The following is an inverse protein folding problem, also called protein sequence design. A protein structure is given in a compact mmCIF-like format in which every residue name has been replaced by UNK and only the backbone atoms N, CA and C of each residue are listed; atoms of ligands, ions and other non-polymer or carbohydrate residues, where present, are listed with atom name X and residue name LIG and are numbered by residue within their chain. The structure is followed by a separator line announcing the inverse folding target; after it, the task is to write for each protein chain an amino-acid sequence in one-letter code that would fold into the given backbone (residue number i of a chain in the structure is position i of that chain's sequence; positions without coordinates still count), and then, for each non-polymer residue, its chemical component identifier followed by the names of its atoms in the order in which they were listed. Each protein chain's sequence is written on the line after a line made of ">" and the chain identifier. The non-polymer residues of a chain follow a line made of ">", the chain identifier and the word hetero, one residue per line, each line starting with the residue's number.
data_IF_821025596736
#
_entry.id   IF_821025596736
#
_cell.length_a   1.000
_cell.length_b   1.000
_cell.length_c   1.000
_cell.angle_alpha   90.00
_cell.angle_beta   90.00
_cell.angle_gamma   90.00
#
_symmetry.space_group_name_H-M   'P 1'
#
loop_
_entity.id
_entity.type
_entity.pdbx_description
1 polymer ?
#
# COMPACT_ATOMS: atom_id res chain seq x y z
N UNK A 1 11.70 -5.52 -31.20
CA UNK A 1 12.42 -4.97 -29.84
C UNK A 1 12.49 -3.66 -29.61
N UNK A 2 13.26 -3.05 -30.60
CA UNK A 2 13.41 -1.80 -30.87
C UNK A 2 12.85 -0.73 -30.50
N UNK A 3 11.24 -0.77 -30.01
CA UNK A 3 10.52 0.23 -30.45
C UNK A 3 9.22 0.12 -29.03
N UNK A 4 9.77 -0.67 -27.94
CA UNK A 4 8.94 -0.44 -26.72
C UNK A 4 10.18 1.02 -25.83
N UNK A 5 10.40 1.49 -26.81
CA UNK A 5 10.82 2.37 -26.13
C UNK A 5 10.23 3.64 -25.29
N UNK A 6 10.26 3.87 -24.07
CA UNK A 6 9.01 5.11 -23.53
C UNK A 6 9.68 6.29 -24.29
N UNK A 7 8.92 6.71 -24.96
CA UNK A 7 8.55 7.66 -26.00
C UNK A 7 8.72 9.04 -24.97
N UNK A 8 8.21 9.17 -23.54
CA UNK A 8 7.98 10.19 -22.79
C UNK A 8 7.69 9.39 -21.24
N UNK A 9 7.93 10.48 -20.46
CA UNK A 9 7.60 10.14 -19.28
C UNK A 9 6.18 10.03 -18.86
N UNK A 10 5.57 11.24 -19.84
CA UNK A 10 3.86 11.11 -19.44
C UNK A 10 3.17 9.88 -20.09
N UNK A 11 4.21 9.17 -20.99
CA UNK A 11 3.49 8.17 -21.69
C UNK A 11 3.36 6.81 -20.91
N UNK A 12 4.58 6.79 -20.02
CA UNK A 12 5.20 6.13 -19.21
C UNK A 12 4.03 5.64 -17.89
N UNK A 13 3.35 7.31 -17.55
CA UNK A 13 2.11 7.31 -16.59
C UNK A 13 0.94 6.89 -16.94
N UNK A 14 0.93 6.49 -18.25
CA UNK A 14 -0.39 5.90 -18.99
C UNK A 14 -0.57 5.26 -19.18
N UNK A 15 0.30 4.32 -19.08
CA UNK A 15 0.66 2.99 -18.44
C UNK A 15 1.00 1.95 -17.77
N UNK A 16 1.14 2.94 -16.58
CA UNK A 16 0.91 2.59 -15.34
C UNK A 16 2.43 1.95 -14.99
N UNK A 17 3.02 2.18 -15.91
CA UNK A 17 4.75 2.09 -15.19
C UNK A 17 5.34 2.42 -14.25
N UNK A 18 4.87 4.03 -14.34
CA UNK A 18 5.24 5.10 -12.99
C UNK A 18 3.77 5.75 -12.55
N UNK A 19 4.37 5.83 -11.23
CA UNK A 19 2.94 6.73 -10.37
C UNK A 19 2.66 7.66 -10.70
N UNK A 20 4.15 8.58 -10.86
CA UNK A 20 3.66 10.09 -11.14
C UNK A 20 4.60 10.35 -12.18
N UNK A 21 4.23 11.70 -12.35
CA UNK A 21 5.45 12.63 -13.73
C UNK A 21 5.24 13.83 -12.77
N UNK A 22 7.03 14.62 -12.68
CA UNK A 22 7.02 15.64 -11.89
C UNK A 22 7.69 16.33 -12.33
N UNK A 23 8.06 17.78 -12.52
CA UNK A 23 9.20 18.49 -12.63
C UNK A 23 9.99 18.59 -12.13
N UNK A 24 11.61 18.06 -12.77
CA UNK A 24 12.70 17.58 -11.76
C UNK A 24 12.69 18.33 -10.18
N UNK A 25 12.51 19.63 -10.04
CA UNK A 25 12.81 20.07 -8.58
C UNK A 25 11.44 19.87 -7.92
N UNK A 26 10.62 19.10 -8.27
CA UNK A 26 9.66 18.34 -7.64
C UNK A 26 9.70 16.66 -7.35
N UNK A 27 11.10 16.05 -7.35
CA UNK A 27 10.89 15.05 -7.40
C UNK A 27 11.33 14.61 -5.49
N UNK A 28 12.03 15.31 -5.19
CA UNK A 28 11.99 14.72 -3.93
C UNK A 28 10.72 15.11 -3.13
N UNK A 29 10.29 15.88 -2.70
CA UNK A 29 9.09 16.42 -2.32
C UNK A 29 7.84 15.27 -2.80
N UNK A 30 7.98 15.02 -4.11
CA UNK A 30 7.00 14.18 -4.26
C UNK A 30 7.61 12.67 -3.73
N UNK A 31 8.40 12.39 -3.67
CA UNK A 31 9.23 10.76 -3.35
C UNK A 31 8.80 11.32 -1.62
N UNK A 32 8.84 11.85 -0.94
CA UNK A 32 8.82 12.21 0.47
C UNK A 32 7.52 12.18 0.35
N UNK A 33 6.47 12.59 -0.32
CA UNK A 33 5.44 12.22 0.03
C UNK A 33 4.78 10.73 -0.12
N UNK A 34 5.07 10.50 -1.25
CA UNK A 34 4.78 8.67 -1.12
C UNK A 34 5.02 8.15 -0.28
N UNK A 35 6.48 8.17 0.31
CA UNK A 35 7.27 7.72 1.67
C UNK A 35 6.47 8.02 2.81
N UNK A 36 6.02 8.92 2.93
CA UNK A 36 5.38 9.37 4.37
C UNK A 36 3.74 8.82 4.34
N UNK A 37 2.85 8.38 3.14
CA UNK A 37 2.31 8.14 2.95
C UNK A 37 2.03 6.48 3.22
N UNK A 38 3.49 6.12 2.70
CA UNK A 38 3.91 4.31 2.83
C UNK A 38 3.80 4.23 4.21
N UNK A 39 4.49 5.20 4.93
CA UNK A 39 5.17 4.62 6.43
C UNK A 39 3.99 5.36 7.38
N UNK A 40 2.95 5.61 7.10
CA UNK A 40 1.47 5.80 8.08
C UNK A 40 0.95 4.78 8.19
N UNK A 41 0.82 3.62 7.23
CA UNK A 41 0.09 2.53 7.03
C UNK A 41 0.37 1.37 8.22
N UNK A 42 0.01 0.34 8.38
CA UNK A 42 0.59 -0.80 9.61
C UNK A 42 1.54 -1.35 8.58
N UNK A 43 2.90 -1.76 8.96
CA UNK A 43 3.46 -2.41 8.14
C UNK A 43 3.33 -4.11 7.97
N UNK A 44 2.46 -4.64 8.90
CA UNK A 44 2.20 -6.40 9.04
C UNK A 44 0.83 -5.91 8.38
N UNK A 45 0.15 -4.98 8.31
CA UNK A 45 -1.12 -4.96 7.47
C UNK A 45 -0.87 -4.89 5.92
N UNK A 46 -0.39 -4.06 5.26
CA UNK A 46 0.71 -3.94 4.16
C UNK A 46 1.28 -4.95 3.73
N UNK A 47 2.28 -6.02 4.53
CA UNK A 47 2.88 -7.00 3.71
C UNK A 47 1.63 -8.69 3.71
N UNK A 48 0.33 -8.39 4.56
CA UNK A 48 -0.59 -9.03 4.44
C UNK A 48 -1.69 -9.37 3.59
N UNK A 49 -1.71 -7.43 3.06
CA UNK A 49 -2.73 -7.16 2.11
C UNK A 49 -1.36 -7.43 0.93
N UNK A 50 -0.73 -7.59 0.65
CA UNK A 50 0.12 -8.18 -0.62
C UNK A 50 0.67 -9.49 -0.77
N UNK A 51 0.58 -10.28 0.29
CA UNK A 51 0.54 -12.02 0.32
C UNK A 51 -0.86 -12.71 0.05
N UNK A 52 -1.93 -11.61 0.44
CA UNK A 52 -3.26 -12.17 0.13
C UNK A 52 -3.30 -11.86 -1.80
N UNK A 53 -3.04 -10.72 -2.16
CA UNK A 53 -3.56 -10.58 -3.93
C UNK A 53 -3.26 -11.88 -4.29
N UNK A 54 -1.76 -13.17 -4.30
CA UNK A 54 -2.10 -14.22 -5.43
C UNK A 54 -2.79 -14.91 -5.11
N UNK A 55 -3.40 -15.26 -3.56
CA UNK A 55 -3.91 -16.24 -3.03
C UNK A 55 -5.26 -15.98 -3.81
N UNK A 56 -6.34 -14.67 -3.90
CA UNK A 56 -7.12 -14.45 -4.26
C UNK A 56 -7.31 -13.82 -6.30
N UNK A 57 -6.60 -13.62 -6.84
CA UNK A 57 -6.38 -13.35 -8.08
C UNK A 57 -6.58 -14.51 -8.72
N UNK A 58 -7.48 -14.15 -9.58
CA UNK A 58 -8.14 -14.88 -10.75
C UNK A 58 -9.21 -16.30 -10.11
N UNK A 59 -9.71 -15.98 -8.83
CA UNK A 59 -10.36 -17.07 -8.57
C UNK A 59 -11.84 -16.55 -7.97
N UNK A 60 -12.80 -17.56 -7.72
CA UNK A 60 -14.19 -17.38 -7.63
C UNK A 60 -14.34 -16.55 -6.43
N UNK A 61 -14.77 -15.45 -5.81
CA UNK A 61 -15.05 -14.98 -4.98
C UNK A 61 -15.32 -15.54 -3.68
N UNK A 62 -16.56 -16.55 -4.05
CA UNK A 62 -16.96 -18.07 -3.28
C UNK A 62 -16.12 -18.73 -2.83
N UNK A 63 -15.05 -19.05 -3.51
CA UNK A 63 -13.88 -19.81 -2.99
C UNK A 63 -12.87 -19.01 -2.18
N UNK A 64 -12.95 -17.67 -2.03
CA UNK A 64 -11.87 -16.74 -1.66
C UNK A 64 -12.24 -16.37 -0.17
N UNK A 65 -14.02 -16.68 0.47
CA UNK A 65 -13.62 -15.80 1.89
C UNK A 65 -13.67 -16.43 2.71
N UNK A 66 -13.11 -17.68 2.93
CA UNK A 66 -12.71 -18.13 4.56
C UNK A 66 -10.76 -17.64 4.10
N UNK A 67 -10.30 -17.37 3.39
CA UNK A 67 -8.70 -16.98 3.33
C UNK A 67 -9.14 -15.71 3.81
N UNK A 68 -10.16 -14.50 2.78
CA UNK A 68 -9.88 -13.57 3.29
C UNK A 68 -10.36 -12.74 4.23
N UNK A 69 -11.62 -13.72 5.09
CA UNK A 69 -11.99 -14.09 6.39
C UNK A 69 -10.74 -13.62 8.01
N UNK A 70 -10.10 -14.80 7.11
CA UNK A 70 -9.21 -15.34 8.38
C UNK A 70 -7.91 -13.89 7.96
N UNK A 71 -7.52 -13.38 7.03
CA UNK A 71 -6.31 -12.49 7.23
C UNK A 71 -7.77 -11.37 7.57
N UNK A 72 -8.40 -10.93 7.59
CA UNK A 72 -8.82 -9.66 8.41
C UNK A 72 -8.81 -10.31 10.05
N UNK A 73 -10.16 -11.06 10.28
CA UNK A 73 -9.64 -11.49 11.68
C UNK A 73 -8.07 -11.37 12.69
N UNK A 74 -7.50 -12.71 11.82
CA UNK A 74 -6.33 -12.80 12.11
C UNK A 74 -5.25 -10.94 12.47
N UNK A 75 -5.74 -10.14 11.59
CA UNK A 75 -4.67 -8.62 11.43
C UNK A 75 -5.51 -7.85 12.74
N UNK A 76 -6.46 -8.29 12.77
CA UNK A 76 -7.47 -7.64 13.48
C UNK A 76 -7.02 -7.62 15.20
N UNK A 77 -7.12 -9.33 15.55
CA UNK A 77 -6.54 -9.35 16.77
C UNK A 77 -4.89 -9.38 17.08
N UNK A 78 -4.28 -8.72 15.86
CA UNK A 78 -2.55 -8.51 16.23
C UNK A 78 -2.31 -7.07 16.83
N UNK A 79 -1.58 -7.34 17.35
CA UNK A 79 -0.44 -6.36 17.95
C UNK A 79 -0.75 -4.84 17.07
N UNK A 80 -0.72 -4.86 15.92
CA UNK A 80 -0.35 -3.74 14.90
C UNK A 80 -1.98 -3.28 15.03
N UNK A 81 -2.56 -4.25 14.84
CA UNK A 81 -4.65 -4.16 14.51
C UNK A 81 -4.78 -3.78 15.84
N UNK A 82 -4.80 -3.73 16.92
CA UNK A 82 -4.94 -3.63 18.32
C UNK A 82 -4.18 -2.07 18.55
N UNK A 83 -3.38 -2.19 18.46
CA UNK A 83 -2.95 -0.74 18.30
C UNK A 83 -3.28 0.78 17.38
N UNK A 84 -4.15 -0.08 15.74
CA UNK A 84 -4.59 0.57 15.09
C UNK A 84 -6.03 0.96 15.22
N UNK A 85 -6.58 0.35 15.69
CA UNK A 85 -8.05 0.34 16.52
C UNK A 85 -7.78 1.60 17.53
N UNK A 86 -7.04 1.49 18.71
CA UNK A 86 -6.84 2.27 20.22
C UNK A 86 -6.41 3.86 19.56
N UNK A 87 -5.67 3.74 18.47
CA UNK A 87 -4.97 4.98 17.66
C UNK A 87 -6.08 6.02 17.18
N UNK A 88 -6.85 4.92 16.75
CA UNK A 88 -8.10 5.74 15.80
C UNK A 88 -9.06 6.22 16.81
N UNK A 89 -9.82 5.27 17.88
CA UNK A 89 -10.43 5.43 18.93
C UNK A 89 -9.93 6.70 19.44
N UNK A 90 -8.82 7.17 20.02
CA UNK A 90 -8.13 7.61 21.00
C UNK A 90 -7.78 9.16 20.22
N UNK A 91 -8.14 8.91 18.42
CA UNK A 91 -7.63 10.35 18.03
C UNK A 91 -6.15 10.96 17.62
N UNK A 92 -5.05 9.78 18.05
CA UNK A 92 -3.75 10.02 17.77
C UNK A 92 -3.05 8.76 16.54
N UNK A 93 -1.62 9.32 16.22
CA UNK A 93 -1.04 8.29 15.62
C UNK A 93 -0.71 7.35 15.92
N UNK A 94 -0.84 6.53 15.41
CA UNK A 94 -0.23 5.00 15.57
C UNK A 94 1.13 5.03 16.07
N UNK A 95 2.01 4.19 16.84
CA UNK A 95 2.82 3.94 17.30
C UNK A 95 3.76 3.83 16.37
N UNK A 96 3.99 3.08 15.16
CA UNK A 96 4.50 2.91 13.93
C UNK A 96 4.78 3.62 13.05
N UNK A 97 4.02 4.89 13.17
CA UNK A 97 4.18 5.92 12.56
C UNK A 97 5.43 6.74 12.90
N UNK A 98 6.47 7.20 12.02
CA UNK A 98 7.82 8.01 12.50
C UNK A 98 7.31 9.18 12.98
N UNK A 99 7.70 9.50 14.02
CA UNK A 99 7.69 11.02 14.58
C UNK A 99 8.55 11.80 13.95
N UNK A 100 7.98 13.04 13.27
CA UNK A 100 8.88 14.21 12.75
C UNK A 100 9.40 15.16 13.52
#
# INVERSE_FOLDING_TARGET
>A
FRRVLFRSAQKAKAINLVHDVVPLGDLDTTVQKYITEALSASPTAVARAKALIPNVLGRNPADVIEITADAIASQRVSPEGQEGLRAFLDKRTPAWTPQS
#
